data_IF_595170847236
#
_entry.id   IF_595170847236
#
_cell.length_a   1.000
_cell.length_b   1.000
_cell.length_c   1.000
_cell.angle_alpha   90.00
_cell.angle_beta   90.00
_cell.angle_gamma   90.00
#
_symmetry.space_group_name_H-M   'P 1'
#
loop_
_entity.id
_entity.type
_entity.pdbx_description
1 polymer ?
#
# COMPACT_ATOMS: atom_id res chain seq x y z
N UNK A 1 20.83 13.14 -17.06
CA UNK A 1 20.60 11.77 -17.37
C UNK A 1 19.44 11.24 -17.22
N UNK A 2 18.69 10.83 -18.55
CA UNK A 2 17.57 10.48 -18.67
C UNK A 2 16.73 9.12 -18.11
N UNK A 3 16.51 9.42 -16.76
CA UNK A 3 16.05 8.31 -15.66
C UNK A 3 14.77 7.64 -16.63
N UNK A 4 14.75 6.11 -16.78
CA UNK A 4 13.82 5.62 -17.20
C UNK A 4 13.18 4.58 -16.05
N UNK A 5 11.92 4.81 -15.45
CA UNK A 5 10.93 4.55 -14.15
C UNK A 5 10.21 3.59 -15.03
N UNK A 6 10.04 2.66 -15.02
CA UNK A 6 8.97 1.42 -15.39
C UNK A 6 7.73 1.06 -14.24
N UNK A 7 6.61 1.02 -14.88
CA UNK A 7 5.69 0.50 -13.66
C UNK A 7 4.79 -0.69 -13.97
N UNK A 8 5.14 -1.50 -13.43
CA UNK A 8 4.41 -3.08 -13.68
C UNK A 8 2.81 -2.49 -12.99
N UNK A 9 2.22 -3.37 -13.29
CA UNK A 9 0.63 -3.26 -13.20
C UNK A 9 -0.35 -1.47 -13.17
N UNK A 10 0.45 -0.69 -14.08
CA UNK A 10 -0.20 0.60 -14.24
C UNK A 10 -1.48 0.58 -14.71
N UNK A 11 -2.14 -0.36 -14.92
CA UNK A 11 -4.02 -0.35 -15.29
C UNK A 11 -4.41 -0.06 -13.70
N UNK A 12 -3.88 -0.15 -12.63
CA UNK A 12 -3.93 0.52 -11.23
C UNK A 12 -4.02 2.31 -11.49
N UNK A 13 -4.29 2.50 -11.89
CA UNK A 13 -4.90 3.73 -12.49
C UNK A 13 -5.26 5.38 -11.20
N UNK A 14 -5.58 4.84 -10.02
CA UNK A 14 -5.16 5.39 -8.84
C UNK A 14 -3.94 5.14 -8.52
N UNK A 15 -3.32 4.29 -8.51
CA UNK A 15 -2.12 4.47 -8.35
C UNK A 15 -0.94 4.87 -9.00
N UNK A 16 -0.86 4.41 -10.25
CA UNK A 16 0.15 5.71 -11.40
C UNK A 16 -0.26 6.85 -11.36
N UNK A 17 -1.20 7.15 -11.14
CA UNK A 17 -1.56 8.85 -11.41
C UNK A 17 -1.36 9.69 -10.04
N UNK A 18 -1.54 9.02 -9.14
CA UNK A 18 -0.76 9.27 -7.89
C UNK A 18 1.28 9.49 -7.98
N UNK A 19 1.69 8.42 -8.22
CA UNK A 19 2.88 8.10 -8.62
C UNK A 19 3.22 9.13 -9.91
N UNK A 20 2.81 9.75 -10.77
CA UNK A 20 3.00 10.52 -11.68
C UNK A 20 2.84 12.08 -11.41
N UNK A 21 1.95 12.01 -10.34
CA UNK A 21 1.92 13.57 -9.43
C UNK A 21 2.69 14.05 -8.46
N UNK A 22 3.55 12.69 -7.79
CA UNK A 22 4.62 12.79 -7.12
C UNK A 22 5.41 13.28 -7.83
N UNK A 23 6.22 12.94 -9.01
CA UNK A 23 7.28 12.55 -10.23
C UNK A 23 6.90 14.45 -10.74
N UNK A 24 5.41 14.67 -10.90
CA UNK A 24 5.57 15.80 -11.46
C UNK A 24 6.15 17.49 -10.47
N UNK A 25 5.73 16.68 -9.28
CA UNK A 25 6.47 17.48 -8.00
C UNK A 25 7.78 17.39 -7.08
N UNK A 26 8.66 16.77 -8.36
CA UNK A 26 9.85 16.77 -8.48
C UNK A 26 10.94 16.88 -9.36
N UNK A 27 11.53 18.13 -9.16
CA UNK A 27 11.84 18.83 -10.46
C UNK A 27 13.31 18.02 -10.63
N UNK A 28 14.08 16.81 -10.06
CA UNK A 28 14.72 16.07 -10.57
C UNK A 28 14.45 14.88 -11.21
N UNK A 29 13.13 14.48 -11.74
CA UNK A 29 12.57 13.91 -12.15
C UNK A 29 11.58 14.27 -13.51
N UNK A 30 11.95 15.64 -13.80
CA UNK A 30 10.89 16.85 -15.33
C UNK A 30 11.12 15.81 -16.45
N UNK A 31 12.97 15.34 -16.70
CA UNK A 31 13.39 14.82 -18.14
C UNK A 31 12.97 13.18 -18.09
N UNK A 32 12.21 12.68 -16.82
CA UNK A 32 12.35 11.34 -16.65
C UNK A 32 11.18 10.49 -18.20
N UNK A 33 11.58 9.25 -18.27
CA UNK A 33 10.92 8.44 -19.46
C UNK A 33 9.97 7.68 -18.21
N UNK A 34 8.72 8.01 -18.23
CA UNK A 34 7.70 6.62 -17.81
C UNK A 34 7.09 5.44 -18.56
N UNK A 35 7.37 4.34 -18.30
CA UNK A 35 7.08 3.00 -18.74
C UNK A 35 5.36 2.60 -18.23
N UNK A 36 4.39 2.94 -18.33
CA UNK A 36 3.37 2.00 -18.36
C UNK A 36 3.28 0.40 -18.69
N UNK A 37 3.35 -0.15 -17.89
CA UNK A 37 2.87 -1.70 -18.49
C UNK A 37 1.70 -2.17 -17.80
N UNK A 38 1.10 -2.60 -18.23
CA UNK A 38 -0.41 -3.55 -18.07
C UNK A 38 -0.58 -4.83 -18.75
N UNK A 39 -1.06 -5.51 -18.48
CA UNK A 39 -1.92 -6.57 -19.42
C UNK A 39 -3.26 -6.88 -20.20
N UNK A 40 -3.68 -5.73 -19.04
CA UNK A 40 -5.44 -4.95 -19.33
C UNK A 40 -5.05 -3.88 -20.40
N UNK A 41 -5.03 -3.54 -21.72
CA UNK A 41 -5.30 -2.59 -22.43
C UNK A 41 -5.83 -1.48 -22.23
N UNK A 42 -7.67 -2.17 -21.78
CA UNK A 42 -8.46 -0.34 -21.43
C UNK A 42 -8.32 -0.10 -19.83
N UNK A 43 -7.50 -0.63 -19.07
CA UNK A 43 -7.24 -0.55 -17.95
C UNK A 43 -6.06 0.74 -18.37
N UNK A 44 -4.89 0.16 -18.97
CA UNK A 44 -3.72 0.79 -19.56
C UNK A 44 -3.87 2.13 -20.57
N UNK A 45 -4.70 1.93 -21.17
CA UNK A 45 -5.13 3.18 -22.20
C UNK A 45 -5.96 4.51 -21.23
N UNK A 46 -6.73 4.07 -20.36
CA UNK A 46 -7.31 4.89 -18.79
C UNK A 46 -6.00 5.51 -18.19
N UNK A 47 -5.45 4.75 -18.33
CA UNK A 47 -4.08 5.25 -16.86
C UNK A 47 -3.30 5.95 -17.70
N UNK A 48 -2.34 5.46 -19.15
CA UNK A 48 -1.85 6.82 -19.74
C UNK A 48 -2.96 7.87 -20.03
N UNK A 49 -3.81 7.64 -20.49
CA UNK A 49 -4.41 8.91 -20.91
C UNK A 49 -4.45 9.93 -19.49
N UNK A 50 -4.89 9.77 -18.79
CA UNK A 50 -4.69 10.45 -17.46
C UNK A 50 -3.54 11.25 -16.79
N UNK A 51 -2.31 10.13 -16.67
CA UNK A 51 -1.29 10.37 -16.34
C UNK A 51 -0.24 11.58 -17.27
N UNK A 52 -0.52 10.88 -18.43
CA UNK A 52 -0.15 12.59 -19.60
C UNK A 52 -0.98 13.63 -19.29
N UNK A 53 -2.04 13.44 -19.39
CA UNK A 53 -3.09 14.85 -19.20
C UNK A 53 -3.07 15.37 -18.10
N UNK A 54 -2.02 15.04 -17.06
CA UNK A 54 -1.70 15.73 -15.49
C UNK A 54 -0.33 16.14 -15.79
N UNK A 55 0.64 15.21 -16.68
CA UNK A 55 1.58 15.78 -16.88
C UNK A 55 1.88 17.16 -17.41
N UNK A 56 0.92 17.34 -18.93
CA UNK A 56 0.75 18.43 -19.77
C UNK A 56 0.06 19.66 -18.61
N UNK A 57 -1.30 19.18 -17.63
CA UNK A 57 -1.07 20.50 -17.07
C UNK A 57 -0.52 21.01 -15.91
N UNK A 58 -0.15 20.29 -15.63
CA UNK A 58 1.49 20.49 -14.55
C UNK A 58 2.43 21.89 -15.41
N UNK A 59 2.24 21.34 -16.77
CA UNK A 59 3.45 22.24 -18.02
C UNK A 59 4.49 20.92 -17.50
N UNK A 60 5.06 19.95 -17.14
CA UNK A 60 5.91 19.05 -16.35
C UNK A 60 6.33 18.32 -17.48
N UNK A 61 7.97 17.95 -18.32
CA UNK A 61 8.39 17.39 -19.49
C UNK A 61 8.76 16.27 -19.22
N UNK A 62 7.62 15.30 -19.01
CA UNK A 62 7.50 13.79 -18.69
C UNK A 62 7.79 13.02 -20.29
N UNK A 63 8.58 12.28 -20.67
CA UNK A 63 8.03 11.09 -21.61
C UNK A 63 7.64 10.02 -20.99
N UNK A 64 6.14 9.89 -21.53
CA UNK A 64 5.42 8.63 -20.76
C UNK A 64 4.96 8.04 -22.09
N UNK A 65 5.16 6.84 -21.79
CA UNK A 65 5.12 5.55 -22.86
C UNK A 65 4.22 4.48 -22.11
N UNK A 66 3.89 3.94 -22.59
CA UNK A 66 2.98 2.58 -22.63
C UNK A 66 3.10 1.18 -23.71
N UNK A 67 2.72 0.18 -22.98
CA UNK A 67 3.06 -1.17 -23.47
C UNK A 67 2.07 -2.58 -22.91
N UNK A 68 1.92 -3.22 -23.48
CA UNK A 68 1.31 -4.15 -23.00
C UNK A 68 2.39 -5.77 -22.70
N UNK A 69 3.75 -5.60 -23.48
CA UNK A 69 4.92 -6.50 -23.48
C UNK A 69 5.79 -5.69 -22.24
N UNK A 70 5.95 -6.97 -20.91
CA UNK A 70 6.82 -6.29 -19.93
C UNK A 70 8.14 -6.15 -20.41
N UNK A 71 8.62 -7.11 -21.14
CA UNK A 71 9.96 -6.58 -21.45
C UNK A 71 10.20 -5.58 -22.27
N UNK A 72 9.74 -5.03 -23.19
CA UNK A 72 9.98 -3.78 -24.02
C UNK A 72 9.45 -2.72 -22.79
N UNK A 73 9.04 -2.91 -21.83
CA UNK A 73 8.96 -1.62 -20.43
C UNK A 73 9.56 -1.58 -19.78
N UNK A 74 10.95 -2.77 -19.87
CA UNK A 74 12.21 -2.88 -18.99
C UNK A 74 13.71 -2.30 -19.63
N UNK A 75 13.23 -2.37 -21.37
CA UNK A 75 14.66 -2.01 -21.86
C UNK A 75 15.18 -0.47 -21.23
N UNK A 76 16.18 -0.50 -20.80
CA UNK A 76 16.67 0.80 -20.15
C UNK A 76 16.31 1.39 -19.01
N UNK A 77 15.27 0.30 -18.19
CA UNK A 77 14.85 0.81 -16.64
C UNK A 77 15.55 0.82 -16.00
N UNK A 78 15.80 2.33 -15.57
CA UNK A 78 16.55 2.24 -14.06
C UNK A 78 15.95 1.96 -12.27
N UNK A 79 14.71 2.21 -12.50
CA UNK A 79 13.70 1.79 -11.77
C UNK A 79 12.57 0.63 -12.58
N UNK A 80 12.38 -0.11 -11.54
CA UNK A 80 11.08 -0.87 -11.77
C UNK A 80 10.03 -0.87 -10.54
N UNK A 81 8.79 -0.16 -10.14
CA UNK A 81 8.28 -0.26 -9.67
C UNK A 81 6.79 -0.99 -9.78
N UNK A 82 6.98 -2.29 -8.88
CA UNK A 82 5.48 -3.52 -9.04
C UNK A 82 4.29 -3.31 -8.04
N UNK A 83 3.60 -2.86 -8.89
CA UNK A 83 2.14 -3.28 -8.06
C UNK A 83 1.03 -3.93 -8.35
N UNK A 84 1.37 -4.47 -9.62
CA UNK A 84 0.82 -5.44 -10.38
C UNK A 84 0.19 -6.87 -9.38
N UNK A 85 -1.10 -6.84 -9.23
CA UNK A 85 -1.68 -7.87 -8.20
C UNK A 85 -2.48 -9.17 -9.14
N UNK A 86 -1.99 -10.32 -9.12
CA UNK A 86 -2.23 -11.36 -10.29
C UNK A 86 -3.83 -11.73 -9.90
N UNK A 87 -4.21 -12.04 -10.45
CA UNK A 87 -5.88 -12.34 -10.73
C UNK A 87 -6.72 -11.54 -10.01
N UNK A 88 -6.10 -10.43 -9.38
CA UNK A 88 -7.28 -9.23 -8.73
C UNK A 88 -7.68 -9.50 -7.65
N UNK A 89 -8.85 -8.39 -7.49
CA UNK A 89 -9.50 -8.60 -6.11
C UNK A 89 -10.98 -9.57 -6.33
N UNK A 90 -11.48 -9.72 -7.33
CA UNK A 90 -12.61 -10.64 -8.01
C UNK A 90 -12.11 -11.98 -7.50
N UNK A 91 -10.65 -12.27 -7.75
CA UNK A 91 -10.66 -13.62 -7.38
C UNK A 91 -9.87 -13.70 -6.23
N UNK A 92 -9.47 -12.93 -5.34
CA UNK A 92 -9.31 -13.00 -4.19
C UNK A 92 -11.00 -13.43 -3.21
N UNK A 93 -12.16 -12.55 -3.72
CA UNK A 93 -13.03 -12.76 -2.84
C UNK A 93 -14.06 -13.67 -3.17
N UNK A 94 -13.41 -14.44 -4.55
CA UNK A 94 -14.02 -15.72 -5.12
C UNK A 94 -13.57 -16.95 -4.10
N UNK A 95 -12.24 -16.44 -3.77
CA UNK A 95 -11.63 -18.15 -2.87
C UNK A 95 -12.21 -17.53 -1.27
N UNK A 96 -12.36 -16.53 -0.79
CA UNK A 96 -12.83 -16.02 0.26
C UNK A 96 -14.37 -17.12 0.64
N UNK A 97 -15.15 -17.03 -0.80
CA UNK A 97 -16.68 -17.52 -0.65
C UNK A 97 -16.59 -18.97 -0.42
N UNK A 98 -15.52 -19.90 -1.51
CA UNK A 98 -15.30 -21.21 -1.63
C UNK A 98 -14.71 -21.39 0.21
N UNK A 99 -14.14 -21.05 0.55
CA UNK A 99 -13.32 -21.21 1.93
C UNK A 99 -14.37 -21.25 3.38
N UNK A 100 -15.32 -20.22 2.72
CA UNK A 100 -16.14 -19.72 3.49
C UNK A 100 -17.80 -21.40 3.85
N UNK A 101 -17.22 -21.82 2.20
CA UNK A 101 -18.63 -23.14 2.26
C UNK A 101 -17.94 -24.43 2.58
N UNK A 102 -16.74 -24.75 3.26
CA UNK A 102 -15.79 -25.37 3.74
C UNK A 102 -15.53 -25.00 5.25
N UNK A 103 -16.24 -24.29 6.09
CA UNK A 103 -15.98 -23.93 7.50
C UNK A 103 -14.73 -22.81 8.07
N UNK A 104 -14.27 -22.40 6.62
CA UNK A 104 -13.14 -21.64 7.19
C UNK A 104 -13.57 -19.96 6.99
N UNK A 105 -14.15 -19.54 8.07
CA UNK A 105 -14.48 -18.03 8.77
C UNK A 105 -14.16 -17.03 7.83
N UNK A 106 -12.91 -17.00 7.94
CA UNK A 106 -11.78 -16.02 7.10
C UNK A 106 -10.93 -16.07 5.81
N UNK A 107 -10.84 -17.53 5.60
CA UNK A 107 -10.15 -17.62 4.48
C UNK A 107 -8.96 -18.66 4.70
N UNK A 108 -8.15 -18.23 3.45
CA UNK A 108 -7.05 -19.49 4.05
C UNK A 108 -5.43 -18.50 3.41
N UNK A 109 -5.24 -18.11 4.53
CA UNK A 109 -4.03 -17.05 4.06
C UNK A 109 -3.15 -17.09 5.75
N UNK A 110 -2.07 -17.11 5.68
CA UNK A 110 -1.17 -16.95 7.12
C UNK A 110 -1.86 -16.56 8.15
N UNK A 111 -2.71 -15.24 8.33
CA UNK A 111 -3.50 -14.41 9.20
C UNK A 111 -5.17 -14.92 9.36
N UNK A 112 -6.23 -13.94 9.44
CA UNK A 112 -7.30 -14.09 10.25
C UNK A 112 -7.63 -13.88 8.48
N UNK A 113 -7.89 -12.44 8.19
CA UNK A 113 -8.37 -12.00 6.68
C UNK A 113 -7.16 -11.12 6.05
N UNK A 114 -6.82 -11.70 4.93
CA UNK A 114 -5.46 -10.60 4.59
C UNK A 114 -5.93 -10.93 2.74
N UNK A 115 -5.38 -9.84 1.92
CA UNK A 115 -5.01 -9.89 0.87
C UNK A 115 -3.76 -10.60 0.41
N UNK A 116 -3.26 -10.97 1.22
CA UNK A 116 -2.19 -12.58 0.85
C UNK A 116 -2.99 -13.54 0.67
N UNK A 117 -3.84 -14.30 0.34
CA UNK A 117 -4.29 -15.31 0.32
C UNK A 117 -3.45 -16.73 0.00
N UNK A 118 -3.48 -17.45 -0.08
CA UNK A 118 -2.63 -18.84 -0.53
C UNK A 118 -2.65 -19.14 -2.38
N UNK A 119 -4.64 -18.99 -1.99
CA UNK A 119 -4.87 -19.36 -3.76
C UNK A 119 -4.99 -18.01 -4.40
N UNK A 120 -3.95 -17.01 -4.51
CA UNK A 120 -3.57 -15.64 -5.48
C UNK A 120 -2.10 -15.94 -4.69
N UNK A 121 -0.93 -15.98 -4.25
CA UNK A 121 0.16 -16.10 -3.81
C UNK A 121 0.75 -17.01 -5.32
N UNK A 122 0.52 -17.84 -5.32
CA UNK A 122 1.16 -19.28 -5.84
C UNK A 122 1.49 -17.74 -7.50
N UNK A 123 0.43 -17.32 -7.73
CA UNK A 123 0.42 -16.85 -9.35
C UNK A 123 1.62 -15.17 -8.87
N UNK A 124 1.31 -14.80 -7.58
CA UNK A 124 1.93 -13.63 -7.39
C UNK A 124 3.51 -13.59 -7.43
N UNK A 125 4.05 -14.23 -6.67
CA UNK A 125 5.65 -15.02 -6.57
C UNK A 125 5.72 -15.58 -8.10
N UNK A 126 5.14 -16.19 -8.99
CA UNK A 126 5.56 -17.00 -10.26
C UNK A 126 5.70 -15.27 -10.91
N UNK A 127 4.70 -14.13 -10.78
CA UNK A 127 4.78 -13.11 -11.19
C UNK A 127 6.36 -12.58 -11.30
N UNK A 128 6.42 -12.15 -9.87
CA UNK A 128 7.79 -11.94 -8.83
C UNK A 128 9.11 -12.59 -9.46
N UNK A 129 9.21 -13.74 -9.65
CA UNK A 129 9.97 -14.60 -10.15
C UNK A 129 10.30 -13.97 -12.05
N UNK A 130 9.46 -13.94 -12.37
CA UNK A 130 9.51 -14.07 -13.85
C UNK A 130 10.19 -11.70 -14.01
N UNK A 131 9.59 -11.09 -13.11
CA UNK A 131 10.01 -10.06 -13.18
C UNK A 131 11.52 -9.85 -12.92
N UNK A 132 11.89 -10.82 -11.88
CA UNK A 132 12.91 -10.51 -11.58
C UNK A 132 13.77 -10.88 -12.58
N UNK A 133 14.02 -12.07 -13.00
CA UNK A 133 14.40 -12.91 -14.07
C UNK A 133 14.91 -11.61 -15.32
N UNK A 134 13.75 -11.18 -16.31
CA UNK A 134 13.61 -10.01 -16.80
C UNK A 134 14.60 -9.22 -16.76
N UNK A 135 14.54 -8.20 -15.56
CA UNK A 135 15.68 -7.23 -15.10
C UNK A 135 16.80 -7.92 -15.22
N UNK A 136 16.93 -9.04 -14.47
CA UNK A 136 19.01 -9.69 -14.63
C UNK A 136 19.05 -9.94 -16.22
N UNK A 137 18.52 -9.93 -17.35
CA UNK A 137 18.57 -10.26 -18.61
C UNK A 137 18.59 -8.71 -19.17
N UNK A 138 17.72 -7.55 -18.90
CA UNK A 138 17.52 -6.72 -19.74
C UNK A 138 18.05 -5.31 -19.07
N UNK A 139 18.00 -5.13 -17.84
CA UNK A 139 18.30 -4.05 -17.18
C UNK A 139 18.86 -4.42 -15.72
N UNK A 140 20.49 -4.87 -15.98
CA UNK A 140 20.69 -5.59 -14.40
C UNK A 140 20.86 -4.32 -13.56
N UNK A 141 21.10 -3.52 -13.47
CA UNK A 141 21.37 -2.22 -13.02
C UNK A 141 20.13 -1.89 -12.52
N UNK A 142 19.02 -1.96 -12.66
CA UNK A 142 17.78 -1.12 -12.38
C UNK A 142 17.61 -1.90 -10.87
N UNK A 143 16.62 -0.84 -10.05
CA UNK A 143 15.95 -1.36 -8.76
C UNK A 143 14.62 -1.73 -9.31
N UNK A 144 14.51 -3.02 -8.35
CA UNK A 144 13.18 -3.61 -8.35
C UNK A 144 12.30 -2.89 -6.79
N UNK A 145 11.37 -2.10 -7.08
CA UNK A 145 10.89 -1.71 -6.09
C UNK A 145 9.76 -2.43 -6.14
N UNK A 146 9.11 -3.20 -5.11
CA UNK A 146 8.16 -3.92 -4.78
C UNK A 146 6.83 -3.86 -4.09
N UNK A 147 5.85 -3.38 -4.32
CA UNK A 147 4.85 -2.55 -3.89
C UNK A 147 3.35 -3.53 -3.69
N UNK A 148 3.42 -4.38 -4.56
CA UNK A 148 2.64 -5.72 -4.61
C UNK A 148 2.81 -6.92 -3.66
N UNK A 149 1.61 -6.46 -2.91
CA UNK A 149 1.64 -7.57 -1.89
C UNK A 149 1.80 -9.07 -2.53
N UNK A 150 2.40 -10.11 -1.32
CA UNK A 150 3.11 -10.09 -0.11
C UNK A 150 4.49 -9.44 0.19
N UNK A 151 4.51 -8.07 0.29
CA UNK A 151 6.04 -7.77 0.46
C UNK A 151 6.95 -8.54 0.95
N UNK A 152 6.84 -8.44 2.19
CA UNK A 152 7.49 -9.03 3.28
C UNK A 152 8.04 -10.74 2.64
N UNK A 153 6.97 -11.26 2.11
CA UNK A 153 7.44 -12.93 1.60
C UNK A 153 8.31 -12.63 0.27
N UNK A 154 7.63 -11.67 -0.93
CA UNK A 154 8.12 -11.34 -1.84
C UNK A 154 9.42 -11.14 -1.85
N UNK A 155 10.03 -9.82 -1.04
CA UNK A 155 11.54 -9.77 -1.50
C UNK A 155 12.52 -11.16 -0.24
N UNK A 156 11.75 -11.25 0.76
CA UNK A 156 12.47 -12.53 1.26
C UNK A 156 12.95 -14.03 0.23
N UNK A 157 11.67 -14.01 -0.57
CA UNK A 157 11.89 -15.29 -1.57
C UNK A 157 12.85 -14.07 -2.52
N UNK A 158 13.14 -13.43 -3.30
CA UNK A 158 13.23 -13.25 -4.18
C UNK A 158 15.14 -12.54 -3.80
N UNK A 159 15.12 -12.08 -3.01
CA UNK A 159 16.34 -11.45 -2.07
C UNK A 159 17.43 -12.35 -2.31
N UNK A 160 17.20 -14.08 -1.28
CA UNK A 160 17.40 -14.93 -0.90
C UNK A 160 17.92 -15.67 -2.23
N UNK A 161 16.86 -15.88 -3.75
CA UNK A 161 17.14 -16.44 -4.87
C UNK A 161 17.80 -15.66 -5.94
N UNK A 162 17.89 -14.62 -5.66
CA UNK A 162 18.80 -13.41 -6.73
C UNK A 162 19.43 -12.77 -6.06
N UNK A 163 20.63 -13.04 -5.04
CA UNK A 163 21.61 -12.10 -4.70
C UNK A 163 22.08 -11.04 -4.95
N UNK A 164 22.51 -10.85 -6.58
CA UNK A 164 22.71 -9.90 -7.38
C UNK A 164 21.95 -8.99 -7.65
N UNK A 165 20.34 -8.59 -7.31
CA UNK A 165 19.59 -8.22 -7.97
C UNK A 165 19.11 -6.89 -6.64
N UNK A 166 19.13 -5.90 -7.59
CA UNK A 166 18.84 -4.55 -6.47
C UNK A 166 17.41 -4.57 -5.97
N UNK A 167 16.79 -4.81 -5.02
CA UNK A 167 15.47 -5.22 -4.06
C UNK A 167 15.29 -4.33 -2.91
N UNK A 168 14.02 -3.55 -2.80
CA UNK A 168 13.76 -3.05 -2.40
C UNK A 168 12.08 -3.16 -2.17
N UNK A 169 11.44 -3.27 -0.67
CA UNK A 169 10.29 -3.57 -0.47
C UNK A 169 9.36 -2.34 0.26
N UNK A 170 8.82 -1.57 -0.19
CA UNK A 170 7.80 -0.38 0.31
C UNK A 170 6.56 -0.54 0.33
N UNK A 171 5.96 0.04 2.05
CA UNK A 171 4.73 0.08 2.13
C UNK A 171 4.23 1.04 3.34
N UNK A 172 3.16 1.61 3.07
CA UNK A 172 3.05 2.80 3.55
C UNK A 172 2.08 2.95 5.21
N UNK A 173 2.44 1.06 5.59
CA UNK A 173 2.00 1.28 7.41
C UNK A 173 2.54 2.36 8.31
N UNK A 174 3.90 2.67 8.31
CA UNK A 174 4.53 3.58 9.23
C UNK A 174 3.51 4.85 9.81
N UNK A 175 2.39 5.22 8.36
CA UNK A 175 1.75 6.56 8.87
C UNK A 175 0.91 6.29 9.92
N UNK A 176 1.12 5.41 10.24
CA UNK A 176 0.16 4.98 11.25
C UNK A 176 0.63 5.68 13.34
N UNK A 177 1.53 6.03 12.80
CA UNK A 177 2.07 7.05 13.67
C UNK A 177 2.12 8.39 13.94
N UNK A 178 1.56 9.04 12.39
CA UNK A 178 1.32 10.15 12.58
C UNK A 178 -0.77 10.26 12.87
N UNK A 179 -0.95 9.27 12.72
CA UNK A 179 -2.35 9.33 13.74
C UNK A 179 -2.95 9.18 15.04
N UNK A 180 -1.32 8.75 15.67
CA UNK A 180 -1.39 8.65 17.28
C UNK A 180 -0.99 10.43 17.70
N UNK A 181 0.02 10.84 16.27
CA UNK A 181 -0.48 12.15 16.72
C UNK A 181 -1.27 12.93 16.58
N UNK A 182 -1.96 13.02 15.32
CA UNK A 182 -3.56 13.26 15.43
C UNK A 182 -4.28 13.52 16.81
N UNK A 183 -4.17 12.36 17.01
CA UNK A 183 -5.27 11.77 18.63
C UNK A 183 -4.48 12.61 19.56
N UNK A 184 -3.09 13.02 19.99
CA UNK A 184 -2.66 13.42 20.97
C UNK A 184 -2.25 14.95 20.81
N UNK A 185 -2.67 15.74 19.58
CA UNK A 185 -2.69 17.33 19.02
C UNK A 185 -1.01 17.79 18.91
N UNK A 186 -0.15 16.16 18.90
CA UNK A 186 1.01 16.49 18.36
C UNK A 186 1.62 17.15 16.85
N UNK A 187 2.73 17.77 16.99
CA UNK A 187 3.01 17.88 15.01
C UNK A 187 3.72 17.06 14.54
N UNK A 188 2.88 16.23 13.40
CA UNK A 188 3.87 15.25 12.88
C UNK A 188 4.96 15.36 12.24
N UNK A 189 5.32 16.88 11.71
CA UNK A 189 6.73 16.83 11.27
C UNK A 189 7.71 17.41 12.47
N UNK A 190 7.30 17.07 13.75
CA UNK A 190 8.63 17.15 15.17
C UNK A 190 8.57 15.99 15.53
N UNK A 191 8.28 14.89 14.70
CA UNK A 191 8.26 13.37 15.55
C UNK A 191 9.61 12.77 14.84
N UNK A 192 10.28 12.40 16.12
CA UNK A 192 11.11 11.16 16.20
C UNK A 192 10.96 9.86 16.00
N UNK A 193 10.94 8.62 15.16
CA UNK A 193 10.58 7.56 16.19
C UNK A 193 11.08 6.61 15.70
N UNK A 194 11.02 5.31 15.99
CA UNK A 194 11.54 3.79 15.75
C UNK A 194 10.42 2.86 15.63
N UNK A 195 10.33 1.94 14.86
CA UNK A 195 9.33 0.83 14.36
C UNK A 195 9.61 0.43 14.15
N UNK A 196 10.75 -0.88 14.63
CA UNK A 196 11.45 -2.33 13.73
C UNK A 196 9.93 -3.10 13.73
N UNK A 197 10.39 -4.32 12.71
CA UNK A 197 9.61 -5.18 12.92
C UNK A 197 9.36 -5.40 11.31
N UNK A 198 8.96 -6.26 10.59
CA UNK A 198 8.87 -6.69 9.39
C UNK A 198 7.18 -5.99 8.13
N UNK A 199 7.07 -6.17 7.32
CA UNK A 199 6.31 -5.89 6.66
C UNK A 199 4.67 -6.22 7.10
N UNK A 200 3.64 -5.28 7.45
CA UNK A 200 2.55 -5.23 8.33
C UNK A 200 2.98 -5.72 9.62
N UNK A 201 3.55 -5.65 10.52
CA UNK A 201 4.20 -6.17 11.49
C UNK A 201 5.08 -5.58 12.22
N UNK A 202 5.38 -4.48 12.42
CA UNK A 202 5.96 -2.90 13.42
C UNK A 202 5.54 -2.67 14.29
N UNK A 203 6.56 -2.10 15.26
CA UNK A 203 6.16 -2.11 16.64
C UNK A 203 6.78 -0.65 16.89
N UNK A 204 5.94 0.25 17.13
CA UNK A 204 6.33 1.85 17.46
C UNK A 204 7.35 1.48 19.51
N UNK A 205 8.74 1.72 19.12
CA UNK A 205 9.24 1.29 20.36
C UNK A 205 9.95 2.20 20.96
N UNK A 206 10.32 3.61 20.33
CA UNK A 206 10.41 4.99 20.33
C UNK A 206 9.22 5.81 19.79
N UNK A 207 8.95 6.93 20.29
CA UNK A 207 8.15 7.97 20.12
C UNK A 207 8.40 9.17 21.22
N UNK A 208 9.12 10.52 19.72
CA UNK A 208 9.81 11.40 20.46
C UNK A 208 8.94 13.03 20.00
N UNK A 209 8.75 13.79 20.11
CA UNK A 209 8.17 14.97 19.83
C UNK A 209 9.11 16.31 20.83
N UNK A 210 9.42 17.22 19.72
CA UNK A 210 10.49 18.01 20.15
C UNK A 210 11.52 17.61 21.35
N UNK A 211 11.78 16.23 21.10
CA UNK A 211 13.00 15.81 21.99
C UNK A 211 12.22 15.36 23.38
N UNK A 212 11.04 15.09 23.41
CA UNK A 212 10.71 14.65 24.85
C UNK A 212 9.62 13.42 24.32
N UNK A 213 10.01 12.33 25.57
CA UNK A 213 9.08 11.05 24.96
C UNK A 213 7.55 11.30 24.95
N UNK A 214 6.80 10.82 24.01
CA UNK A 214 5.39 10.50 24.06
C UNK A 214 4.20 9.84 24.76
N UNK A 215 5.48 8.50 25.36
CA UNK A 215 4.79 7.12 25.72
C UNK A 215 4.36 7.54 27.16
N UNK A 216 4.71 8.44 28.10
CA UNK A 216 3.65 9.00 29.55
C UNK A 216 2.35 9.83 28.88
N UNK A 217 2.41 10.37 27.60
CA UNK A 217 1.07 11.49 26.86
C UNK A 217 0.44 10.31 26.70
N UNK A 218 0.89 9.35 25.70
CA UNK A 218 -0.19 7.85 25.46
C UNK A 218 -0.54 7.46 26.67
N UNK A 219 0.03 6.83 27.27
CA UNK A 219 -0.27 6.55 28.16
C UNK A 219 -1.50 6.84 29.52
N UNK A 220 -1.50 8.16 29.67
CA UNK A 220 -2.35 9.19 30.02
C UNK A 220 -3.50 9.60 28.79
N UNK A 221 -3.50 9.26 27.37
CA UNK A 221 -4.40 9.24 26.56
C UNK A 221 -5.13 8.17 25.86
N UNK A 222 -5.03 6.86 26.62
CA UNK A 222 -5.38 5.29 27.09
C UNK A 222 -6.19 5.57 27.96
N UNK A 223 -5.84 6.01 29.78
CA UNK A 223 -6.70 6.12 30.70
C UNK A 223 -7.95 6.81 30.42
N UNK A 224 -7.49 8.11 29.88
CA UNK A 224 -8.79 9.46 29.92
C UNK A 224 -9.42 9.28 29.02
N UNK A 225 -9.03 8.97 27.76
CA UNK A 225 -9.65 9.45 26.55
C UNK A 225 -9.79 8.46 25.42
N UNK A 226 -9.61 7.69 25.56
CA UNK A 226 -9.27 6.03 24.55
C UNK A 226 -10.99 5.58 24.31
N UNK A 227 -11.22 5.49 25.86
CA UNK A 227 -13.01 5.47 25.90
C UNK A 227 -13.40 5.63 25.22
N UNK A 228 -13.47 7.35 25.13
CA UNK A 228 -14.56 8.12 24.30
C UNK A 228 -14.24 8.18 22.78
N UNK A 229 -12.89 7.66 22.27
CA UNK A 229 -12.12 7.67 21.11
C UNK A 229 -13.07 6.20 20.53
N UNK A 230 -12.77 5.17 21.38
CA UNK A 230 -13.27 4.19 21.60
C UNK A 230 -14.85 4.29 20.76
N UNK A 231 -15.49 4.86 21.44
CA UNK A 231 -17.37 4.93 21.08
C UNK A 231 -17.61 5.17 20.07
N UNK A 232 -16.73 6.60 19.24
CA UNK A 232 -16.64 7.18 17.83
C UNK A 232 -16.10 6.41 16.64
N UNK A 233 -14.82 5.70 16.80
CA UNK A 233 -13.91 5.52 16.11
C UNK A 233 -15.04 4.45 14.86
N UNK A 234 -14.23 3.43 13.85
CA UNK A 234 -14.76 2.90 13.26
C UNK A 234 -14.38 1.84 13.94
N UNK A 235 -14.78 -0.10 13.63
CA UNK A 235 -14.31 -0.42 14.07
C UNK A 235 -12.85 -1.04 13.16
N UNK A 236 -12.23 -1.86 13.71
CA UNK A 236 -10.66 -2.48 13.58
C UNK A 236 -10.04 -1.26 13.75
N UNK A 237 -10.03 -0.10 14.09
CA UNK A 237 -9.27 1.10 14.12
C UNK A 237 -7.34 0.56 14.81
N UNK A 238 -6.76 1.18 13.90
CA UNK A 238 -5.30 0.70 14.59
C UNK A 238 -4.86 1.57 15.71
N UNK A 239 -5.99 2.05 16.34
CA UNK A 239 -5.91 2.80 17.68
C UNK A 239 -7.17 2.58 18.88
N UNK A 240 -8.07 1.02 17.89
CA UNK A 240 -8.87 0.79 19.16
C UNK A 240 -8.20 0.32 20.10
N UNK A 241 -9.51 -0.76 21.01
CA UNK A 241 -9.48 -1.42 21.65
C UNK A 241 -8.10 -2.88 21.78
N UNK A 242 -8.13 -3.45 20.25
CA UNK A 242 -7.25 -4.24 20.51
C UNK A 242 -5.65 -3.79 19.97
N UNK A 243 -5.93 -2.85 19.58
CA UNK A 243 -4.58 -1.68 19.53
C UNK A 243 -3.61 -2.14 20.57
N UNK A 244 -4.05 -0.94 21.85
CA UNK A 244 -3.84 -0.65 22.92
C UNK A 244 -3.48 -2.22 23.65
N UNK A 245 -4.75 -3.50 23.99
CA UNK A 245 -4.29 -4.28 24.69
C UNK A 245 -3.25 -4.87 24.43
N UNK A 246 -2.83 -5.06 22.77
CA UNK A 246 -1.64 -5.34 22.16
C UNK A 246 -0.34 -4.84 22.59
N UNK A 247 -0.52 -3.06 23.13
CA UNK A 247 0.76 -2.31 23.47
C UNK A 247 0.88 -3.12 24.99
N UNK A 248 -0.55 -2.68 25.59
CA UNK A 248 -0.08 -3.19 27.07
C UNK A 248 0.43 -4.48 27.61
N UNK A 249 0.36 -5.57 26.46
CA UNK A 249 0.85 -6.58 26.62
C UNK A 249 2.67 -7.04 26.37
N UNK A 250 2.85 -6.30 25.38
CA UNK A 250 4.24 -6.20 24.50
C UNK A 250 5.13 -5.42 25.26
N UNK A 251 4.30 -4.51 25.97
CA UNK A 251 5.62 -3.41 25.91
C UNK A 251 5.64 -2.26 24.43
N UNK A 252 5.02 -2.28 23.30
CA UNK A 252 5.41 -1.61 22.29
C UNK A 252 3.96 -1.41 21.71
N UNK A 253 3.57 -0.54 21.16
CA UNK A 253 2.69 0.07 19.98
C UNK A 253 2.42 -0.42 19.15
N UNK A 254 1.40 -1.41 18.81
CA UNK A 254 1.61 -2.08 17.25
C UNK A 254 0.87 -0.83 16.05
N UNK A 255 2.19 -0.96 14.80
CA UNK A 255 1.92 0.12 14.20
C UNK A 255 1.19 -0.09 12.74
N UNK A 256 -0.29 0.81 12.42
CA UNK A 256 -0.63 0.79 11.24
C UNK A 256 -1.07 -1.07 10.92
N UNK A 257 -1.02 -1.54 9.51
CA UNK A 257 -1.19 -3.08 9.35
C UNK A 257 -1.15 -4.35 10.99
N UNK A 258 -0.23 -3.92 11.53
CA UNK A 258 0.25 -4.61 12.30
C UNK A 258 -0.90 -5.20 13.49
N UNK A 259 -1.96 -4.30 13.59
CA UNK A 259 -3.13 -5.18 14.28
C UNK A 259 -4.44 -4.38 13.07
N UNK A 260 -4.28 -3.88 12.32
CA UNK A 260 -5.62 -3.44 11.24
C UNK A 260 -5.95 -5.02 10.03
N UNK A 261 -6.96 -5.18 9.77
CA UNK A 261 -7.48 -6.08 8.75
C UNK A 261 -6.73 -5.77 7.65
N UNK A 262 -5.82 -4.68 7.34
CA UNK A 262 -5.14 -4.70 6.41
C UNK A 262 -3.96 -5.36 6.47
N UNK A 263 -3.14 -5.64 7.48
CA UNK A 263 -2.16 -6.68 7.94
C UNK A 263 -2.88 -8.10 8.86
N UNK A 264 -3.97 -8.32 7.92
CA UNK A 264 -4.46 -9.83 8.20
C UNK A 264 -5.42 -9.83 9.45
N UNK A 265 -5.49 -8.88 10.74
CA UNK A 265 -6.32 -9.31 11.50
C UNK A 265 -5.24 -9.91 12.20
N UNK A 266 -4.31 -9.79 12.90
CA UNK A 266 -3.96 -10.45 13.60
C UNK A 266 -3.82 -9.95 15.11
N UNK A 267 -3.61 -10.60 16.20
CA UNK A 267 -3.71 -11.58 16.32
C UNK A 267 -5.01 -12.53 16.62
N UNK A 268 -5.33 -14.14 15.93
CA UNK A 268 -6.15 -15.06 15.59
C UNK A 268 -7.33 -14.51 16.80
N UNK A 269 -6.28 -14.03 18.37
CA UNK A 269 -7.36 -14.80 19.61
C UNK A 269 -8.75 -13.77 19.84
N UNK A 270 -8.11 -12.60 19.14
CA UNK A 270 -9.78 -11.43 18.78
C UNK A 270 -10.20 -11.65 17.84
N UNK A 271 -10.24 -13.09 17.56
CA UNK A 271 -11.47 -13.12 16.04
C UNK A 271 -11.82 -14.73 16.18
N UNK A 272 -12.20 -15.13 17.45
CA UNK A 272 -12.28 -16.76 17.72
C UNK A 272 -14.08 -17.22 16.95
N UNK A 273 -14.52 -15.89 17.96
CA UNK A 273 -15.96 -15.71 17.26
C UNK A 273 -16.67 -14.68 16.79
N UNK A 274 -17.86 -14.20 16.68
CA UNK A 274 -18.46 -12.96 16.47
C UNK A 274 -18.55 -11.87 17.84
N UNK A 275 -18.70 -12.91 19.22
CA UNK A 275 -19.10 -12.15 20.47
C UNK A 275 -17.55 -11.68 20.93
N UNK A 276 -16.60 -12.06 20.93
CA UNK A 276 -15.26 -11.53 20.74
C UNK A 276 -14.80 -10.64 19.80
N UNK A 277 -15.21 -10.85 18.72
CA UNK A 277 -15.02 -9.39 17.63
C UNK A 277 -15.29 -7.94 18.13
N UNK A 278 -16.87 -8.16 18.37
CA UNK A 278 -17.63 -7.40 18.83
C UNK A 278 -17.07 -7.09 20.32
N UNK A 279 -16.62 -7.74 21.47
CA UNK A 279 -15.92 -7.16 22.62
C UNK A 279 -14.73 -6.35 22.32
N UNK A 280 -14.03 -6.92 21.06
CA UNK A 280 -12.65 -6.06 20.65
C UNK A 280 -12.79 -4.38 19.72
N UNK A 281 -14.10 -4.48 19.28
CA UNK A 281 -14.86 -3.61 17.97
C UNK A 281 -13.76 -4.06 16.73
N UNK A 282 -13.78 -5.23 16.48
CA UNK A 282 -12.90 -5.87 15.81
C UNK A 282 -14.45 -5.97 14.47
N UNK A 283 -13.67 -5.80 12.95
CA UNK A 283 -15.10 -6.34 12.16
C UNK A 283 -14.05 -6.05 10.77
N UNK A 284 -13.09 -7.23 10.67
CA UNK A 284 -12.44 -7.49 9.57
C UNK A 284 -13.19 -7.21 7.92
N UNK A 285 -14.33 -8.36 8.23
CA UNK A 285 -15.35 -8.44 7.17
C UNK A 285 -15.94 -7.08 6.71
N UNK A 286 -16.07 -6.36 7.13
CA UNK A 286 -16.69 -4.91 7.04
C UNK A 286 -15.46 -3.86 6.69
N UNK A 287 -14.39 -3.80 7.38
CA UNK A 287 -13.39 -3.03 6.94
C UNK A 287 -13.04 -3.78 5.44
N UNK A 288 -13.05 -4.68 4.65
CA UNK A 288 -12.77 -5.05 3.44
C UNK A 288 -13.73 -5.02 2.07
N UNK A 289 -14.90 -4.96 2.92
CA UNK A 289 -16.32 -4.43 2.13
C UNK A 289 -16.19 -2.98 2.00
N UNK A 290 -15.85 -2.44 2.54
CA UNK A 290 -15.31 -1.15 2.80
C UNK A 290 -14.42 -0.50 1.53
N UNK A 291 -13.08 -1.30 2.26
CA UNK A 291 -12.10 -1.20 0.97
C UNK A 291 -12.85 -1.31 -0.33
N UNK A 292 -12.82 -2.60 -0.30
CA UNK A 292 -13.70 -3.01 -1.71
C UNK A 292 -14.50 -1.55 -2.60
N UNK A 293 -15.69 -1.19 -2.21
CA UNK A 293 -16.37 -0.37 -1.94
C UNK A 293 -15.67 1.45 -2.61
N UNK A 294 -14.70 1.53 -1.70
CA UNK A 294 -13.77 2.66 -1.75
C UNK A 294 -13.58 2.06 -3.05
N UNK A 295 -12.54 1.49 -3.61
CA UNK A 295 -12.03 1.29 -4.76
C UNK A 295 -12.95 1.26 -6.06
N UNK A 296 -13.80 0.47 -5.58
CA UNK A 296 -14.73 0.86 -6.94
C UNK A 296 -14.99 2.44 -7.48
N UNK A 297 -15.14 2.74 -6.37
CA UNK A 297 -15.89 4.39 -6.38
C UNK A 297 -14.91 4.89 -7.11
N UNK A 298 -13.54 4.90 -6.81
CA UNK A 298 -12.37 5.37 -7.09
C UNK A 298 -12.10 5.16 -8.52
N UNK A 299 -12.14 3.98 -8.88
CA UNK A 299 -11.86 3.76 -10.57
C UNK A 299 -13.26 4.01 -11.27
N UNK A 300 -14.80 4.16 -10.65
CA UNK A 300 -15.39 5.17 -11.65
C UNK A 300 -15.69 6.49 -11.49
N UNK A 301 -14.73 6.93 -10.73
CA UNK A 301 -14.30 8.31 -10.58
C UNK A 301 -13.46 8.59 -11.82
N UNK A 302 -12.00 7.76 -11.75
CA UNK A 302 -11.45 8.12 -13.08
C UNK A 302 -11.87 7.74 -14.15
N UNK A 303 -12.47 6.88 -14.31
CA UNK A 303 -13.11 6.47 -15.73
C UNK A 303 -14.00 7.30 -16.08
N UNK A 304 -14.37 7.95 -15.17
CA UNK A 304 -15.26 9.44 -15.38
C UNK A 304 -14.15 10.81 -16.10
N UNK A 305 -13.07 10.90 -15.12
CA UNK A 305 -12.51 11.99 -15.52
C UNK A 305 -11.95 11.37 -16.79
N UNK A 306 -11.52 10.38 -17.06
CA UNK A 306 -10.55 9.68 -18.32
C UNK A 306 -11.38 10.04 -19.55
N UNK A 307 -12.70 10.00 -19.48
CA UNK A 307 -13.48 10.36 -20.70
C UNK A 307 -13.86 11.32 -20.85
N UNK A 308 -13.80 12.37 -19.84
CA UNK A 308 -14.34 14.07 -19.78
C UNK A 308 -12.94 14.64 -20.13
N UNK A 309 -12.90 15.25 -21.32
CA UNK A 309 -11.65 16.00 -22.22
C UNK A 309 -11.74 17.36 -21.63
N UNK A 310 -13.24 17.83 -20.47
CA UNK A 310 -12.93 19.50 -20.59
C UNK A 310 -12.99 19.50 -18.88
N UNK A 311 -12.93 18.20 -18.53
CA UNK A 311 -12.62 17.88 -16.85
C UNK A 311 -11.01 18.41 -16.80
N UNK A 312 -10.42 19.11 -15.93
CA UNK A 312 -9.30 19.40 -15.11
C UNK A 312 -8.52 18.00 -14.08
N UNK A 313 -7.71 17.32 -14.76
CA UNK A 313 -7.54 15.95 -13.78
C UNK A 313 -6.75 16.71 -12.46
N UNK A 314 -6.00 17.70 -12.58
CA UNK A 314 -5.29 18.63 -11.42
C UNK A 314 -6.58 19.03 -10.83
N UNK A 315 -7.84 19.69 -11.30
CA UNK A 315 -8.85 20.13 -10.37
C UNK A 315 -9.23 19.21 -9.23
N UNK A 316 -9.24 17.37 -9.79
CA UNK A 316 -9.84 16.18 -9.47
C UNK A 316 -8.70 15.86 -8.71
N UNK A 317 -7.00 15.75 -8.74
CA UNK A 317 -6.39 15.76 -8.04
C UNK A 317 -5.16 16.76 -7.56
N UNK A 318 -5.69 17.74 -6.94
CA UNK A 318 -4.62 18.78 -6.47
C UNK A 318 -2.88 18.42 -6.33
N UNK A 319 -2.12 19.43 -6.72
CA UNK A 319 -1.44 19.39 -7.45
C UNK A 319 -0.08 19.08 -5.35
N UNK A 320 -0.44 18.41 -4.67
CA UNK A 320 0.20 17.89 -2.91
C UNK A 320 0.98 16.60 -3.23
N UNK A 321 1.85 17.11 -2.62
CA UNK A 321 2.47 15.17 -2.46
C UNK A 321 1.87 14.49 -1.58
N UNK A 322 2.15 13.51 -2.29
CA UNK A 322 0.87 11.86 -1.92
C UNK A 322 0.60 11.56 -0.56
N UNK A 323 1.85 11.64 0.15
CA UNK A 323 2.50 11.19 1.36
C UNK A 323 3.48 9.54 1.27
N UNK A 324 3.53 9.03 -0.43
CA UNK A 324 3.98 7.83 -0.66
C UNK A 324 5.64 7.93 -0.37
N UNK A 325 6.12 7.04 0.02
CA UNK A 325 7.54 6.87 0.17
C UNK A 325 8.38 6.59 -1.22
N UNK A 326 7.89 6.09 -2.17
CA UNK A 326 8.29 5.69 -3.26
C UNK A 326 9.28 6.89 -4.01
N UNK A 327 8.58 8.21 -4.48
CA UNK A 327 9.42 9.09 -5.03
C UNK A 327 10.47 9.82 -3.69
N UNK A 328 10.65 9.94 -2.60
CA UNK A 328 11.18 10.47 -1.82
C UNK A 328 12.68 9.29 -1.26
N UNK A 329 12.73 8.40 -1.90
CA UNK A 329 13.51 7.39 -1.80
C UNK A 329 14.57 7.33 -2.57
#
# INVERSE_FOLDING_TARGET
>A
MDIKISIMGAGSAAFSLKLIRDICLTPSLEHSTISLMDIDQERLDAAYALCRRYADEMGVRLQIEKTTDRREALRGADFVINTALVAGHRRLQEGWAIARRYGYRFGGSYHIMHDEAFWINFYQFRLFDAIIRDILEICPEAWYIQIANPVLAGITYLGRKYREAKIVGLCHGFSGVYHIAEVLGLDKDRLHFQIPGVNHFVWLTHLYHEGQDVFPTLDEWIEREAPKYWATCRPSSDLGPKAVDLYKRFGAFPIGDTCTPGGGAWPWWYHTDVETERRWREDPEGWWGRYFSSLERRIQQLHRIAHDSSAKVTEAFPPEKSGESIIPL
#
